data_IF_386170200682
#
_entry.id   IF_386170200682
#
_cell.length_a   1.000
_cell.length_b   1.000
_cell.length_c   1.000
_cell.angle_alpha   90.00
_cell.angle_beta   90.00
_cell.angle_gamma   90.00
#
_symmetry.space_group_name_H-M   'P 1'
#
loop_
_entity.id
_entity.type
_entity.pdbx_description
1 polymer ?
#
# COMPACT_ATOMS: atom_id res chain seq x y z
N UNK A 1 -10.79 -13.23 -13.55
CA UNK A 1 -10.16 -14.06 -12.24
C UNK A 1 -10.56 -13.42 -11.26
N UNK A 2 -11.18 -14.04 -9.57
CA UNK A 2 -11.20 -13.07 -8.61
C UNK A 2 -10.08 -12.65 -7.67
N UNK A 3 -9.51 -11.70 -7.09
CA UNK A 3 -8.88 -11.64 -6.68
C UNK A 3 -8.10 -12.58 -5.80
N UNK A 4 -8.85 -13.03 -4.98
CA UNK A 4 -8.39 -13.68 -3.47
C UNK A 4 -7.62 -15.42 -4.46
N UNK A 5 -8.35 -15.41 -6.08
CA UNK A 5 -7.55 -16.36 -6.39
C UNK A 5 -5.91 -16.16 -7.11
N UNK A 6 -5.79 -14.92 -7.20
CA UNK A 6 -4.89 -14.63 -7.91
C UNK A 6 -4.04 -14.90 -6.23
N UNK A 7 -4.14 -15.03 -5.21
CA UNK A 7 -2.92 -14.80 -4.08
C UNK A 7 -2.69 -16.15 -3.73
N UNK A 8 -1.52 -16.68 -3.40
CA UNK A 8 -0.95 -17.86 -2.55
C UNK A 8 -1.96 -17.46 -0.34
N UNK A 9 -1.36 -16.03 -0.47
CA UNK A 9 -2.26 -15.89 1.09
C UNK A 9 -3.31 -14.91 0.87
N UNK A 10 -4.25 -14.72 1.07
CA UNK A 10 -5.49 -13.77 1.28
C UNK A 10 -5.91 -13.81 2.30
N UNK A 11 -5.37 -12.59 3.16
CA UNK A 11 -6.42 -12.82 4.69
C UNK A 11 -6.43 -11.61 5.22
N UNK A 12 -6.91 -11.04 6.57
CA UNK A 12 -6.34 -9.43 7.13
C UNK A 12 -5.67 -9.66 7.79
N UNK A 13 -5.21 -8.34 8.34
CA UNK A 13 -4.18 -8.32 9.35
C UNK A 13 -4.95 -8.52 10.51
N UNK A 14 -4.32 -8.73 12.04
CA UNK A 14 -4.48 -9.17 13.46
C UNK A 14 -4.69 -7.83 14.36
N UNK A 15 -6.02 -8.71 14.63
CA UNK A 15 -6.33 -7.43 15.66
C UNK A 15 -5.57 -7.13 17.19
N UNK A 16 -4.23 -6.09 16.62
CA UNK A 16 -3.75 -5.92 17.99
C UNK A 16 -4.06 -4.33 18.47
N UNK A 17 -4.46 -4.50 20.14
CA UNK A 17 -4.77 -3.39 21.20
C UNK A 17 -3.82 -3.22 21.42
N UNK A 18 -4.13 -1.66 22.11
CA UNK A 18 -3.04 -0.76 22.82
C UNK A 18 -1.87 -1.47 23.60
N UNK A 19 -2.50 -2.50 24.60
CA UNK A 19 -2.11 -3.22 25.55
C UNK A 19 -0.96 -4.55 25.03
N UNK A 20 -1.18 -4.51 23.43
CA UNK A 20 -0.22 -5.47 22.89
C UNK A 20 0.84 -5.15 21.96
N UNK A 21 0.75 -3.85 21.98
CA UNK A 21 2.22 -2.85 21.55
C UNK A 21 3.32 -2.87 22.24
N UNK A 22 4.40 -2.71 21.68
CA UNK A 22 6.07 -2.56 22.46
C UNK A 22 6.30 -1.15 21.74
N UNK A 23 7.31 -1.09 22.67
CA UNK A 23 8.49 0.06 22.07
C UNK A 23 9.39 -0.46 21.00
N UNK A 24 9.53 -1.46 20.93
CA UNK A 24 10.34 -2.01 19.57
C UNK A 24 9.87 -4.05 19.19
N UNK A 25 10.35 -4.51 18.26
CA UNK A 25 10.51 -5.82 18.12
C UNK A 25 9.46 -5.59 16.35
N UNK A 26 8.59 -6.63 16.39
CA UNK A 26 8.08 -6.57 15.20
C UNK A 26 7.28 -5.95 14.84
N UNK A 27 7.60 -5.30 13.16
CA UNK A 27 6.54 -3.61 12.98
C UNK A 27 5.27 -3.95 12.42
N UNK A 28 4.34 -2.97 13.70
CA UNK A 28 2.87 -3.02 12.76
C UNK A 28 3.11 -2.26 12.18
N UNK A 29 2.15 -2.69 10.67
CA UNK A 29 2.08 -1.85 9.72
C UNK A 29 0.71 -1.58 9.90
N UNK A 30 0.61 -0.15 9.68
CA UNK A 30 -1.43 0.12 9.86
C UNK A 30 -1.92 0.61 8.53
N UNK A 31 -3.38 0.95 8.49
CA UNK A 31 -3.70 1.36 7.30
C UNK A 31 -2.67 3.34 6.46
N UNK A 32 -2.34 3.62 7.66
CA UNK A 32 -1.64 4.78 7.65
C UNK A 32 -0.16 4.56 6.48
N UNK A 33 -0.01 3.82 7.19
CA UNK A 33 1.26 3.36 6.05
C UNK A 33 1.14 3.01 4.34
N UNK A 34 -0.09 2.54 3.89
CA UNK A 34 -0.52 2.05 2.64
C UNK A 34 -0.85 3.24 1.95
N UNK A 35 0.25 4.01 1.38
CA UNK A 35 -0.69 5.11 0.30
C UNK A 35 -0.63 4.42 -0.95
N UNK A 36 -0.76 5.45 -2.15
CA UNK A 36 -1.37 4.84 -3.55
C UNK A 36 -0.51 4.24 -4.56
N UNK A 37 -0.10 2.91 -4.20
CA UNK A 37 0.88 2.39 -4.98
C UNK A 37 2.25 2.25 -4.07
N UNK A 38 2.50 3.05 -3.04
CA UNK A 38 3.59 3.27 -2.10
C UNK A 38 3.71 3.13 -0.81
N UNK A 39 4.42 2.26 -0.25
CA UNK A 39 4.70 2.11 1.38
C UNK A 39 5.30 3.53 2.07
N UNK A 40 4.48 4.06 2.80
CA UNK A 40 4.90 5.25 3.78
C UNK A 40 5.25 4.36 5.04
N UNK A 41 6.42 5.08 5.21
CA UNK A 41 7.41 4.94 6.74
C UNK A 41 7.00 5.02 7.68
N UNK A 42 7.11 6.63 7.77
CA UNK A 42 6.01 7.00 9.08
C UNK A 42 7.04 6.52 10.45
N UNK A 43 8.40 6.56 10.41
CA UNK A 43 8.65 5.93 11.76
C UNK A 43 9.08 6.87 12.90
N UNK A 44 8.36 7.91 12.91
CA UNK A 44 8.11 8.66 14.06
C UNK A 44 6.92 8.52 14.67
N UNK A 45 5.98 7.72 14.19
CA UNK A 45 4.92 6.62 14.68
C UNK A 45 4.79 5.62 14.43
N UNK A 46 5.87 4.75 14.19
CA UNK A 46 6.15 3.63 13.82
C UNK A 46 5.59 2.87 15.66
N UNK A 47 5.12 1.79 15.43
CA UNK A 47 4.55 0.64 16.03
C UNK A 47 5.04 -0.63 15.91
N UNK A 48 4.96 -1.36 17.38
CA UNK A 48 5.53 -2.75 17.14
C UNK A 48 4.94 -4.03 17.92
N UNK A 49 4.89 -4.84 17.89
CA UNK A 49 4.68 -5.95 18.93
C UNK A 49 5.98 -6.58 19.56
N UNK A 50 5.84 -7.48 20.24
CA UNK A 50 6.66 -8.56 21.06
C UNK A 50 6.37 -9.68 20.42
N UNK A 51 7.52 -11.05 20.38
CA UNK A 51 7.51 -11.59 20.05
C UNK A 51 6.74 -12.86 20.55
N UNK A 52 6.73 -12.95 22.14
CA UNK A 52 5.91 -12.97 22.05
C UNK A 52 3.99 -12.86 22.53
N UNK A 53 3.78 -11.41 21.86
CA UNK A 53 2.49 -11.34 21.46
C UNK A 53 2.17 -11.91 20.14
N UNK A 54 3.31 -12.06 19.14
CA UNK A 54 3.08 -12.64 17.80
C UNK A 54 2.80 -13.70 17.78
N UNK A 55 4.03 -14.76 19.06
CA UNK A 55 3.07 -16.14 19.32
C UNK A 55 2.12 -15.96 20.06
N UNK A 56 1.22 -15.57 20.91
CA UNK A 56 0.23 -15.33 22.05
C UNK A 56 -0.71 -15.27 20.88
N UNK A 57 -0.68 -14.23 20.09
CA UNK A 57 -2.03 -13.87 19.05
C UNK A 57 -2.07 -14.83 17.62
N UNK A 58 -0.66 -15.49 17.60
CA UNK A 58 -0.78 -16.22 15.92
C UNK A 58 -0.92 -14.96 14.35
N UNK A 59 0.05 -14.02 14.95
CA UNK A 59 -0.09 -12.74 14.22
C UNK A 59 0.03 -13.69 12.53
N UNK A 60 -0.09 -13.30 11.66
CA UNK A 60 0.26 -13.50 9.74
C UNK A 60 1.18 -12.37 10.04
N UNK A 61 2.29 -12.72 9.28
CA UNK A 61 3.66 -12.70 8.89
C UNK A 61 3.89 -11.86 7.30
N UNK A 62 3.84 -10.61 7.65
CA UNK A 62 3.93 -9.82 6.20
C UNK A 62 5.18 -9.93 5.56
N UNK A 63 5.54 -10.58 4.67
CA UNK A 63 6.83 -9.82 3.82
C UNK A 63 7.24 -9.58 2.61
N UNK A 64 7.95 -9.07 2.67
CA UNK A 64 8.53 -8.11 1.10
C UNK A 64 7.88 -8.38 -0.07
N UNK A 65 7.20 -7.78 -0.98
CA UNK A 65 6.62 -8.29 -2.29
C UNK A 65 5.01 -8.43 -1.74
N UNK A 66 4.75 -8.85 -0.69
CA UNK A 66 3.11 -8.74 -0.51
C UNK A 66 2.78 -7.40 -0.76
N UNK A 67 1.14 -7.25 -1.12
CA UNK A 67 0.46 -6.14 -1.52
C UNK A 67 -0.57 -6.06 -0.76
N UNK A 68 -0.47 -5.22 0.48
CA UNK A 68 -1.14 -4.65 1.11
C UNK A 68 -2.35 -3.56 0.91
N UNK A 69 -3.12 -4.39 1.31
CA UNK A 69 -4.85 -3.31 0.82
C UNK A 69 -5.45 -2.71 2.30
N UNK A 70 -5.06 -1.15 2.15
CA UNK A 70 -6.59 -0.28 2.84
C UNK A 70 -7.44 -0.94 3.10
N UNK A 71 -8.75 -1.00 3.98
CA UNK A 71 -10.13 -1.51 4.12
C UNK A 71 -10.63 -0.10 4.04
N UNK A 72 -10.13 0.49 5.20
CA UNK A 72 -10.71 1.76 5.06
C UNK A 72 -10.19 3.28 4.78
N UNK A 73 -10.85 4.21 4.90
CA UNK A 73 -10.58 5.13 3.50
C UNK A 73 -9.07 6.13 4.14
N UNK A 74 -8.88 7.42 4.41
CA UNK A 74 -9.25 7.83 2.36
C UNK A 74 -8.14 7.42 1.33
N UNK A 75 -8.05 7.20 0.20
CA UNK A 75 -9.39 6.01 -0.27
C UNK A 75 -9.58 4.80 0.41
N UNK A 76 -10.30 4.10 0.42
CA UNK A 76 -10.79 2.87 0.91
C UNK A 76 -10.32 1.91 -0.64
N UNK A 77 -9.58 0.48 0.05
CA UNK A 77 -8.68 -0.12 -1.21
C UNK A 77 -8.03 0.21 -1.82
N UNK A 78 -6.76 1.42 -1.49
CA UNK A 78 -5.91 1.71 -1.86
C UNK A 78 -4.80 0.52 -1.22
N UNK A 79 -3.65 0.59 -2.49
CA UNK A 79 -2.61 -0.64 -1.85
C UNK A 79 -1.38 -0.12 -1.92
N UNK A 80 -0.06 -1.01 -1.97
CA UNK A 80 1.03 -0.73 -2.00
C UNK A 80 1.77 -2.09 -1.85
N UNK A 81 2.65 -2.27 -2.74
CA UNK A 81 3.85 -3.62 -2.64
C UNK A 81 4.80 -2.91 -1.03
N UNK A 82 5.18 -3.79 0.08
CA UNK A 82 5.59 -3.86 0.98
C UNK A 82 7.31 -4.15 0.58
N UNK A 83 8.23 -2.84 0.45
CA UNK A 83 9.78 -2.88 0.20
C UNK A 83 10.47 -4.01 0.63
N UNK A 84 11.69 -4.40 0.15
CA UNK A 84 12.76 -5.32 0.66
C UNK A 84 12.98 -4.32 2.72
N UNK A 85 12.74 -5.36 3.23
CA UNK A 85 13.00 -4.68 4.83
C UNK A 85 14.25 -5.97 5.50
N UNK A 86 14.66 -5.65 6.48
CA UNK A 86 15.06 -6.12 7.17
C UNK A 86 14.86 -6.56 8.60
N UNK A 87 13.70 -5.98 8.60
CA UNK A 87 13.05 -6.13 10.06
C UNK A 87 11.47 -7.20 9.80
N UNK A 88 11.03 -8.13 11.05
CA UNK A 88 10.13 -8.58 10.92
C UNK A 88 8.78 -7.61 10.91
N UNK A 89 7.76 -8.04 10.02
CA UNK A 89 6.12 -7.23 9.86
C UNK A 89 4.87 -7.75 10.25
N UNK A 90 4.17 -7.48 10.72
CA UNK A 90 2.20 -7.93 10.21
C UNK A 90 1.83 -6.70 10.09
N UNK A 91 0.37 -6.79 9.84
CA UNK A 91 -0.22 -5.69 9.75
C UNK A 91 -1.90 -5.57 10.60
N UNK A 92 -2.19 -4.75 10.61
CA UNK A 92 -3.30 -4.32 11.68
C UNK A 92 -4.59 -4.76 10.75
N UNK A 93 -5.54 -5.58 11.13
CA UNK A 93 -6.75 -6.07 11.08
C UNK A 93 -7.85 -5.38 9.70
N UNK A 94 -7.17 -3.95 9.76
CA UNK A 94 -8.04 -2.79 8.72
C UNK A 94 -7.35 -3.28 7.43
N UNK A 95 -6.44 -3.80 7.33
CA UNK A 95 -5.47 -4.42 6.14
C UNK A 95 -5.69 -5.74 5.80
N UNK A 96 -6.00 -5.84 4.11
CA UNK A 96 -6.08 -7.24 4.00
C UNK A 96 -4.48 -7.38 3.45
N UNK A 97 -3.81 -8.82 3.28
CA UNK A 97 -2.16 -9.18 2.82
C UNK A 97 -2.96 -10.11 1.78
N UNK A 98 -2.73 -9.36 0.31
CA UNK A 98 -2.47 -10.29 -0.64
C UNK A 98 -0.85 -10.71 -0.94
N UNK A 99 -0.59 -11.73 -1.09
CA UNK A 99 0.61 -12.56 -1.57
C UNK A 99 0.31 -12.95 -2.72
N UNK A 100 0.62 -12.92 -4.20
CA UNK A 100 0.28 -13.13 -5.33
C UNK A 100 1.21 -14.08 -5.67
N UNK A 101 0.34 -15.06 -6.29
CA UNK A 101 0.73 -16.38 -6.99
C UNK A 101 1.61 -15.52 -7.67
N UNK A 102 3.23 -15.75 -8.02
CA UNK A 102 4.04 -15.03 -9.34
C UNK A 102 3.70 -15.83 -10.52
N UNK A 103 3.34 -17.19 -10.65
CA UNK A 103 2.83 -18.30 -11.31
C UNK A 103 1.71 -17.30 -12.43
N UNK A 104 1.04 -16.61 -11.56
CA UNK A 104 -0.46 -16.20 -12.12
C UNK A 104 -0.25 -14.73 -12.79
N UNK A 105 0.55 -14.15 -11.78
CA UNK A 105 -0.02 -12.14 -11.66
C UNK A 105 1.28 -11.68 -11.24
N UNK A 106 1.96 -10.48 -11.42
CA UNK A 106 3.09 -10.04 -10.86
C UNK A 106 2.52 -9.15 -9.49
N UNK A 107 3.23 -9.01 -8.67
CA UNK A 107 2.78 -7.59 -7.60
C UNK A 107 2.86 -6.60 -7.95
N UNK A 108 3.75 -6.19 -8.80
CA UNK A 108 3.93 -4.79 -9.86
C UNK A 108 2.46 -4.80 -10.48
N UNK A 109 2.20 -5.42 -11.32
CA UNK A 109 0.86 -6.03 -12.17
C UNK A 109 -0.52 -5.81 -11.57
N UNK A 110 -0.65 -6.48 -10.29
CA UNK A 110 -1.75 -6.54 -9.55
C UNK A 110 -1.98 -5.04 -8.52
N UNK A 111 -0.73 -4.77 -8.30
CA UNK A 111 -0.63 -3.56 -7.63
C UNK A 111 -0.90 -2.00 -8.72
N UNK A 112 -0.37 -2.12 -10.11
CA UNK A 112 -1.26 -1.42 -10.80
C UNK A 112 -2.41 -1.66 -11.20
N UNK A 113 -2.57 -2.43 -11.40
CA UNK A 113 -4.37 -2.66 -11.26
C UNK A 113 -5.45 -2.02 -10.01
N UNK A 114 -4.71 -2.25 -9.13
CA UNK A 114 -5.52 -2.07 -7.64
C UNK A 114 -5.34 0.24 -7.39
N UNK A 115 -4.57 0.68 -8.47
CA UNK A 115 -4.85 1.84 -8.75
C UNK A 115 -5.55 2.33 -9.91
N UNK A 116 -6.16 1.21 -10.63
CA UNK A 116 -6.56 1.96 -11.89
C UNK A 116 -8.17 2.15 -11.46
N UNK A 117 -8.79 2.91 -12.35
CA UNK A 117 -10.20 3.59 -12.41
C UNK A 117 -11.39 2.21 -12.38
N UNK A 118 -10.76 1.22 -13.36
CA UNK A 118 -11.68 0.11 -13.04
C UNK A 118 -11.77 -0.53 -12.05
N UNK A 119 -10.49 -0.73 -11.16
CA UNK A 119 -10.43 -1.16 -10.09
C UNK A 119 -11.46 -0.53 -9.00
N UNK A 120 -11.04 0.79 -8.88
CA UNK A 120 -12.29 1.49 -7.99
C UNK A 120 -13.40 1.74 -8.32
N UNK A 121 -13.64 1.86 -9.34
CA UNK A 121 -15.34 1.67 -9.75
C UNK A 121 -15.41 0.12 -9.52
N UNK A 122 -15.18 -1.14 -9.87
CA UNK A 122 -15.99 -2.40 -9.34
C UNK A 122 -15.77 -2.18 -7.62
N UNK A 123 -14.83 -1.74 -6.80
CA UNK A 123 -14.47 -1.17 -5.49
C UNK A 123 -15.90 -1.05 -4.50
N UNK A 124 -15.59 0.39 -5.20
CA UNK A 124 -16.78 1.54 -4.31
C UNK A 124 -18.44 0.80 -4.75
N UNK A 125 -18.94 0.22 -5.70
CA UNK A 125 -19.99 -0.39 -5.45
C UNK A 125 -20.23 -1.73 -4.28
N UNK A 126 -19.25 -1.82 -3.64
CA UNK A 126 -19.10 -2.94 -2.60
C UNK A 126 -18.31 -2.75 -1.46
N UNK A 127 -18.40 -1.15 -1.53
CA UNK A 127 -18.33 -0.48 0.02
C UNK A 127 -19.62 -0.21 0.86
N UNK A 128 -19.56 -0.47 1.75
CA UNK A 128 -20.51 -0.60 3.17
C UNK A 128 -20.46 0.85 4.35
N UNK A 129 -21.29 1.32 4.54
CA UNK A 129 -21.03 2.15 6.22
C UNK A 129 -20.90 3.47 5.54
N UNK A 130 -22.18 4.24 6.12
CA UNK A 130 -22.33 5.69 6.47
C UNK A 130 -21.12 6.31 7.06
N UNK A 131 -20.99 6.54 7.68
CA UNK A 131 -19.94 6.97 8.50
C UNK A 131 -18.59 6.74 8.58
N UNK A 132 -18.01 5.88 8.62
CA UNK A 132 -16.89 5.01 8.05
C UNK A 132 -17.53 3.84 7.05
N UNK A 133 -17.03 4.34 6.12
CA UNK A 133 -16.91 3.46 4.77
C UNK A 133 -15.34 2.22 5.00
N UNK A 134 -15.67 1.43 4.47
CA UNK A 134 -14.85 -0.14 4.45
C UNK A 134 -15.67 -1.23 4.03
N UNK A 135 -14.58 -1.55 2.86
CA UNK A 135 -14.71 -2.89 1.94
C UNK A 135 -14.33 -4.15 3.11
N UNK A 136 -15.23 -5.18 3.08
CA UNK A 136 -15.10 -6.35 4.05
C UNK A 136 -14.25 -7.41 3.14
N UNK A 137 -13.17 -7.98 3.36
CA UNK A 137 -12.30 -9.09 2.63
C UNK A 137 -13.48 -9.90 1.96
N UNK A 138 -14.14 -10.05 2.05
CA UNK A 138 -14.90 -11.16 0.76
C UNK A 138 -15.32 -10.24 0.13
N UNK A 139 -16.24 -8.68 -0.02
CA UNK A 139 -15.85 -8.30 -1.24
C UNK A 139 -14.88 -7.73 -2.13
N UNK A 140 -13.66 -7.47 -1.48
CA UNK A 140 -12.30 -6.87 -1.97
C UNK A 140 -11.98 -8.28 -2.63
N UNK A 141 -12.03 -9.45 -2.19
CA UNK A 141 -11.98 -10.92 -2.86
C UNK A 141 -12.54 -11.59 -3.93
N UNK A 142 -13.75 -10.89 -4.50
CA UNK A 142 -14.26 -10.86 -4.76
C UNK A 142 -14.41 -10.06 -6.33
N UNK A 143 -13.43 -8.83 -6.19
CA UNK A 143 -13.00 -8.16 -7.03
C UNK A 143 -12.34 -8.92 -8.31
N UNK A 144 -13.37 -8.78 -9.50
CA UNK A 144 -12.50 -9.48 -11.10
C UNK A 144 -11.98 -8.59 -11.43
N UNK A 145 -11.01 -9.25 -12.57
CA UNK A 145 -9.92 -8.67 -13.07
C UNK A 145 -9.56 -9.65 -14.12
N UNK A 146 -9.72 -9.16 -15.11
CA UNK A 146 -8.81 -9.56 -16.49
C UNK A 146 -7.29 -10.28 -16.35
N UNK A 147 -7.13 -11.29 -16.21
CA UNK A 147 -5.15 -11.63 -16.35
C UNK A 147 -4.44 -12.19 -17.52
N UNK A 148 -3.85 -11.38 -18.04
CA UNK A 148 -3.29 -11.27 -18.97
C UNK A 148 -2.18 -12.50 -18.78
N UNK A 149 -1.21 -12.47 -19.92
CA UNK A 149 -0.05 -13.59 -20.22
C UNK A 149 0.90 -12.67 -19.51
N UNK A 150 1.92 -13.54 -18.86
CA UNK A 150 3.11 -12.73 -17.70
C UNK A 150 3.74 -11.81 -18.82
N UNK A 151 4.19 -12.29 -20.36
CA UNK A 151 4.59 -11.03 -21.22
C UNK A 151 4.29 -9.81 -21.13
N UNK A 152 2.58 -9.96 -21.48
CA UNK A 152 1.96 -8.80 -21.84
C UNK A 152 1.80 -8.03 -20.24
N UNK A 153 1.61 -8.70 -19.02
CA UNK A 153 2.26 -8.22 -17.63
C UNK A 153 2.70 -7.05 -17.52
N UNK A 154 4.34 -8.12 -17.90
CA UNK A 154 5.87 -6.93 -17.58
C UNK A 154 6.08 -5.91 -18.84
N UNK A 155 5.18 -6.02 -19.77
CA UNK A 155 5.08 -5.24 -20.61
C UNK A 155 4.15 -3.93 -20.27
N UNK A 156 3.28 -4.08 -19.87
CA UNK A 156 2.68 -3.26 -19.20
C UNK A 156 3.18 -2.60 -17.88
N UNK A 157 3.51 -3.47 -17.12
CA UNK A 157 4.41 -2.55 -15.93
C UNK A 157 5.92 -1.70 -16.37
N UNK A 158 6.34 -2.12 -17.25
CA UNK A 158 7.43 -1.48 -17.97
C UNK A 158 7.13 -0.32 -18.03
N UNK A 159 6.02 -0.28 -18.97
CA UNK A 159 5.46 1.21 -19.57
C UNK A 159 5.07 2.19 -18.71
N UNK A 160 4.84 1.38 -17.49
CA UNK A 160 4.18 2.13 -16.17
C UNK A 160 4.80 2.41 -15.38
N UNK A 161 6.07 1.66 -15.15
CA UNK A 161 7.29 2.37 -14.31
C UNK A 161 7.66 3.30 -14.82
N UNK A 162 8.44 3.65 -16.19
CA UNK A 162 8.62 4.72 -17.08
C UNK A 162 7.55 5.36 -17.02
N UNK A 163 6.41 6.00 -17.20
CA UNK A 163 5.25 6.82 -16.97
C UNK A 163 5.83 7.63 -15.50
N UNK A 164 5.39 6.59 -14.59
CA UNK A 164 5.82 6.78 -13.10
C UNK A 164 7.07 7.89 -12.80
N UNK A 165 8.08 7.00 -13.18
CA UNK A 165 9.56 7.72 -13.37
C UNK A 165 9.77 9.16 -13.79
N UNK A 166 8.63 9.34 -15.40
CA UNK A 166 8.80 10.85 -15.93
C UNK A 166 8.10 11.65 -14.79
N UNK A 167 6.50 11.43 -13.88
CA UNK A 167 5.85 11.97 -13.45
C UNK A 167 7.03 12.59 -12.09
N UNK A 168 7.65 11.63 -11.34
CA UNK A 168 8.51 11.86 -10.32
C UNK A 168 9.67 12.73 -10.76
N UNK A 169 10.41 12.82 -11.76
CA UNK A 169 11.11 13.68 -12.38
C UNK A 169 10.57 15.21 -12.47
N UNK A 170 9.91 14.90 -13.23
CA UNK A 170 8.76 16.46 -13.28
C UNK A 170 8.12 17.03 -11.95
N UNK A 171 8.21 16.39 -10.97
CA UNK A 171 7.72 16.61 -9.64
C UNK A 171 9.05 17.36 -8.85
N UNK A 172 9.89 16.95 -9.26
CA UNK A 172 10.99 17.02 -8.60
C UNK A 172 11.60 18.54 -9.11
N UNK A 173 11.45 18.59 -10.71
CA UNK A 173 11.77 19.88 -11.03
C UNK A 173 11.02 21.02 -10.72
N UNK A 174 9.88 20.85 -10.56
CA UNK A 174 8.64 21.76 -10.22
C UNK A 174 8.87 22.44 -8.76
N UNK A 175 9.68 21.63 -8.51
CA UNK A 175 10.22 22.05 -6.85
C UNK A 175 11.30 22.22 -6.04
N UNK A 176 12.75 22.10 -7.66
CA UNK A 176 13.38 22.78 -7.41
C UNK A 176 13.24 24.18 -8.50
N UNK A 177 12.32 24.55 -9.15
CA UNK A 177 12.02 25.53 -9.45
C UNK A 177 11.63 26.60 -8.47
N UNK A 178 10.63 26.14 -7.61
CA UNK A 178 9.75 26.92 -6.71
C UNK A 178 10.73 27.44 -5.43
N UNK A 179 11.97 26.21 -5.56
CA UNK A 179 13.13 26.51 -4.36
C UNK A 179 14.04 27.79 -4.81
N UNK A 180 14.12 27.42 -6.06
CA UNK A 180 15.16 28.89 -7.18
C UNK A 180 14.25 30.09 -7.25
N UNK A 181 12.82 30.54 -7.41
CA UNK A 181 11.83 31.12 -7.33
C UNK A 181 12.64 32.20 -5.90
N UNK A 182 12.33 30.94 -4.44
CA UNK A 182 12.28 31.61 -3.57
C UNK A 182 13.59 32.49 -3.14
N UNK A 183 14.28 31.45 -3.77
CA UNK A 183 16.04 31.96 -3.28
C UNK A 183 16.55 33.13 -4.19
N UNK A 184 15.82 33.41 -5.11
CA UNK A 184 15.75 34.53 -6.05
C UNK A 184 15.21 35.82 -5.85
N UNK A 185 14.07 35.45 -5.17
CA UNK A 185 13.10 36.43 -4.16
C UNK A 185 13.87 37.55 -3.18
N UNK A 186 14.17 36.18 -2.16
CA UNK A 186 15.21 36.40 -0.90
C UNK A 186 16.65 37.32 -1.77
N UNK A 187 17.09 37.07 -2.31
CA UNK A 187 18.84 37.48 -3.11
C UNK A 187 18.08 38.96 -3.34
N UNK A 188 17.06 39.32 -3.88
CA UNK A 188 16.29 40.58 -5.01
C UNK A 188 15.77 41.61 -3.71
N UNK A 189 15.05 40.91 -2.78
CA UNK A 189 14.30 41.91 -1.77
C UNK A 189 14.50 41.67 -0.74
N UNK A 190 15.69 40.87 0.30
CA UNK A 190 16.04 40.43 1.63
C UNK A 190 14.81 39.83 2.62
N UNK A 191 15.44 38.84 3.00
CA UNK A 191 14.23 38.41 4.30
C UNK A 191 13.71 38.79 5.06
N UNK A 192 12.38 39.29 4.77
CA UNK A 192 11.96 39.94 5.77
C UNK A 192 10.35 39.31 6.45
N UNK A 193 10.75 38.36 7.23
CA UNK A 193 10.39 37.29 7.90
C UNK A 193 11.43 36.23 8.83
#
# INVERSE_FOLDING_TARGET
MRLEKLCTVFTDGDWIESKDQSISGIRLIQTGNIGDGIYLEKEERAKYISEDTFERLKCTEVFSGDVLVSRLPEPVGRACIIPEKNERMITAVDCSICRPNEDIISKEYLCYFMRSRAYFTKLLGNVTGTTRKRISRKNLGNIELDVHSKEEQNEVVKRLNCLVKVINLRNKEIQLLDQFIRARFVEMFGDRY
#
